data_IF_771736976378
#
_entry.id   IF_771736976378
#
_cell.length_a   1.000
_cell.length_b   1.000
_cell.length_c   1.000
_cell.angle_alpha   90.00
_cell.angle_beta   90.00
_cell.angle_gamma   90.00
#
_symmetry.space_group_name_H-M   'P 1'
#
loop_
_entity.id
_entity.type
_entity.pdbx_description
1 polymer ?
#
# COMPACT_ATOMS: atom_id res chain seq x y z
N UNK A 1 -1.81 -6.31 7.47
CA UNK A 1 -0.29 -7.11 7.78
C UNK A 1 -0.27 -8.21 9.23
N UNK A 2 0.60 -9.39 8.73
CA UNK A 2 0.52 -10.40 9.80
C UNK A 2 1.98 -10.51 10.42
N UNK A 3 2.11 -9.61 11.50
CA UNK A 3 3.39 -9.86 12.19
C UNK A 3 3.53 -11.54 12.72
N UNK A 4 4.76 -11.91 11.82
CA UNK A 4 4.86 -13.16 12.56
C UNK A 4 6.36 -13.19 13.32
N UNK A 5 6.91 -12.13 13.87
CA UNK A 5 7.95 -12.16 15.15
C UNK A 5 7.59 -11.56 16.28
N UNK A 6 8.29 -12.13 16.85
CA UNK A 6 8.41 -11.89 18.18
C UNK A 6 8.22 -10.53 19.15
N UNK A 7 8.64 -9.16 18.26
CA UNK A 7 8.77 -7.96 18.63
C UNK A 7 7.46 -7.12 17.38
N UNK A 8 7.17 -6.46 18.41
CA UNK A 8 6.03 -5.45 17.83
C UNK A 8 6.62 -4.70 16.66
N UNK A 9 5.88 -4.18 15.57
CA UNK A 9 5.85 -3.62 14.30
C UNK A 9 5.18 -2.33 14.81
N UNK A 10 5.91 -1.11 14.70
CA UNK A 10 5.54 -0.11 15.01
C UNK A 10 5.80 0.83 13.67
N UNK A 11 4.00 1.28 13.21
CA UNK A 11 4.24 1.63 11.76
C UNK A 11 4.79 3.42 11.85
N UNK A 12 5.83 3.50 10.84
CA UNK A 12 6.05 4.78 10.84
C UNK A 12 5.06 5.45 9.71
N UNK A 13 4.90 4.79 8.15
CA UNK A 13 4.09 5.53 7.17
C UNK A 13 3.75 3.93 6.68
N UNK A 14 2.54 4.66 5.94
CA UNK A 14 2.11 3.86 4.81
C UNK A 14 2.01 4.69 3.47
N UNK A 15 2.32 4.27 2.40
CA UNK A 15 2.51 5.55 1.33
C UNK A 15 2.12 4.91 0.17
N UNK A 16 1.45 5.64 -0.77
CA UNK A 16 0.50 4.98 -2.22
C UNK A 16 1.37 5.96 -3.18
N UNK A 17 2.05 5.51 -4.20
CA UNK A 17 2.30 5.89 -5.01
C UNK A 17 2.37 5.23 -7.07
N UNK A 18 1.94 6.12 -7.36
CA UNK A 18 1.94 5.63 -8.90
C UNK A 18 3.66 5.78 -9.54
N UNK A 19 3.97 4.80 -9.95
CA UNK A 19 5.19 5.04 -10.81
C UNK A 19 5.42 4.91 -11.96
N UNK A 20 6.31 4.68 -12.75
CA UNK A 20 6.51 3.59 -14.01
C UNK A 20 6.94 2.87 -13.84
N UNK A 21 6.98 1.79 -14.60
CA UNK A 21 7.95 0.29 -14.86
C UNK A 21 8.59 0.48 -14.86
N UNK A 22 9.71 -0.04 -14.14
CA UNK A 22 11.07 0.40 -15.03
C UNK A 22 11.26 -0.55 -16.36
N UNK A 23 11.39 0.24 -17.66
CA UNK A 23 11.84 -0.06 -18.62
C UNK A 23 13.51 0.49 -18.31
N UNK A 24 14.50 -0.38 -19.01
CA UNK A 24 15.75 -0.25 -19.06
C UNK A 24 16.17 0.72 -19.75
N UNK A 25 15.41 2.09 -20.76
CA UNK A 25 15.78 3.24 -21.06
C UNK A 25 15.20 4.02 -20.66
N UNK A 26 15.03 4.56 -19.36
CA UNK A 26 14.56 5.88 -18.97
C UNK A 26 14.89 6.68 -18.34
N UNK A 27 15.79 8.09 -17.92
CA UNK A 27 16.37 8.76 -17.48
C UNK A 27 15.48 9.52 -16.56
N UNK A 28 14.29 9.15 -16.84
CA UNK A 28 13.74 10.32 -15.65
C UNK A 28 12.06 9.33 -14.86
N UNK A 29 11.97 9.28 -14.41
CA UNK A 29 10.62 8.68 -13.45
C UNK A 29 10.30 9.29 -12.23
N UNK A 30 8.50 9.56 -13.37
CA UNK A 30 7.67 10.35 -12.72
C UNK A 30 6.59 9.27 -11.46
N UNK A 31 7.14 10.36 -10.24
CA UNK A 31 6.48 9.66 -9.20
C UNK A 31 4.86 10.65 -8.78
N UNK A 32 3.87 10.12 -8.77
CA UNK A 32 2.39 11.07 -8.38
C UNK A 32 1.96 9.53 -6.68
N UNK A 33 2.21 10.78 -6.20
CA UNK A 33 1.94 10.16 -4.57
C UNK A 33 0.29 10.45 -4.71
N UNK A 34 -0.22 8.89 -4.10
CA UNK A 34 -1.53 9.37 -3.90
C UNK A 34 -1.53 9.49 -2.12
N UNK A 35 -2.69 10.37 -1.78
CA UNK A 35 -2.94 10.71 -0.64
C UNK A 35 -4.25 9.94 -0.30
N UNK A 36 -4.52 9.24 1.35
CA UNK A 36 -5.65 8.67 1.58
C UNK A 36 -6.43 9.35 2.02
N UNK A 37 -8.01 9.18 1.53
CA UNK A 37 -8.85 10.09 1.84
C UNK A 37 -9.54 9.79 3.24
N UNK A 38 -9.03 8.51 3.12
CA UNK A 38 -9.82 8.06 4.76
C UNK A 38 -8.43 6.65 4.86
N UNK A 39 -8.76 6.25 6.52
CA UNK A 39 -8.53 4.95 6.92
C UNK A 39 -9.05 4.11 7.48
N UNK A 40 -9.56 3.09 7.67
CA UNK A 40 -10.83 2.38 8.34
C UNK A 40 -9.31 1.53 9.26
N UNK A 41 -9.69 1.01 10.46
CA UNK A 41 -8.89 0.54 11.87
C UNK A 41 -7.58 0.85 11.44
N UNK A 42 -6.90 2.33 11.59
CA UNK A 42 -5.48 2.64 11.18
C UNK A 42 -4.86 2.26 12.36
N UNK A 43 -4.16 0.97 12.38
CA UNK A 43 -3.31 0.09 13.56
C UNK A 43 -1.58 1.17 13.28
N UNK A 44 -1.36 1.95 14.57
CA UNK A 44 -0.21 2.55 14.20
C UNK A 44 1.16 1.22 14.78
N UNK A 45 0.26 0.14 15.27
CA UNK A 45 1.19 -1.05 15.88
C UNK A 45 1.10 -2.48 15.71
N UNK A 46 1.50 -3.14 14.96
CA UNK A 46 1.52 -4.87 14.76
C UNK A 46 1.98 -5.63 15.95
N UNK A 47 1.77 -5.79 17.17
CA UNK A 47 2.13 -6.58 17.76
C UNK A 47 2.83 -8.44 17.65
N UNK A 48 3.53 -8.56 18.33
CA UNK A 48 4.28 -9.80 17.60
C UNK A 48 3.19 -10.42 17.95
N UNK A 49 3.31 -11.70 16.95
CA UNK A 49 2.06 -12.96 16.22
C UNK A 49 0.77 -12.54 15.91
N UNK A 50 0.61 -11.41 16.03
CA UNK A 50 -0.51 -10.24 15.87
C UNK A 50 -0.56 -10.13 14.45
N UNK A 51 -2.13 -10.24 13.71
CA UNK A 51 -2.40 -9.85 12.35
C UNK A 51 -3.44 -8.49 12.65
N UNK A 52 -3.51 -7.59 12.04
CA UNK A 52 -4.19 -6.50 11.72
C UNK A 52 -4.74 -6.14 10.66
N UNK A 53 -5.78 -5.01 10.05
CA UNK A 53 -5.93 -4.91 9.21
C UNK A 53 -6.47 -3.31 9.03
N UNK A 54 -5.99 -2.55 8.14
CA UNK A 54 -6.68 -1.78 8.05
C UNK A 54 -6.79 -1.12 6.56
N UNK A 55 -7.87 -0.61 6.13
CA UNK A 55 -8.45 -0.18 4.88
C UNK A 55 -8.56 0.95 4.62
N UNK A 56 -7.62 0.94 3.31
CA UNK A 56 -7.77 2.82 3.34
C UNK A 56 -8.26 3.31 1.88
N UNK A 57 -8.98 3.97 1.76
CA UNK A 57 -9.73 4.67 0.88
C UNK A 57 -8.98 5.76 0.31
N UNK A 58 -9.06 5.94 -1.12
CA UNK A 58 -8.40 6.77 -2.01
C UNK A 58 -8.95 7.50 -2.91
N UNK A 59 -8.62 8.70 -3.68
CA UNK A 59 -9.43 9.53 -4.35
C UNK A 59 -9.44 8.24 -5.95
N UNK A 60 -10.27 9.01 -6.50
CA UNK A 60 -10.79 7.63 -7.81
C UNK A 60 -9.44 8.45 -9.06
N UNK A 61 -8.71 7.54 -9.19
CA UNK A 61 -7.69 7.34 -10.10
C UNK A 61 -7.60 6.54 -11.40
N UNK A 62 -6.68 6.63 -11.94
CA UNK A 62 -6.60 5.49 -13.43
C UNK A 62 -4.84 5.18 -13.08
N UNK A 63 -4.66 4.18 -13.42
CA UNK A 63 -3.28 3.58 -13.85
C UNK A 63 -3.01 3.32 -15.14
N UNK A 64 -2.34 4.04 -15.62
CA UNK A 64 -1.87 3.37 -17.01
C UNK A 64 -1.06 2.21 -17.19
N UNK A 65 -0.92 1.58 -18.32
CA UNK A 65 -0.46 -0.05 -18.73
C UNK A 65 1.25 0.08 -18.20
N UNK A 66 1.71 1.22 -18.47
CA UNK A 66 2.91 1.29 -18.28
C UNK A 66 3.30 2.01 -17.08
N UNK A 67 2.62 2.35 -16.41
CA UNK A 67 2.65 2.19 -14.77
C UNK A 67 2.14 0.82 -13.56
N UNK A 68 2.62 1.28 -12.38
CA UNK A 68 2.26 0.57 -11.47
C UNK A 68 1.90 1.35 -10.19
N UNK A 69 0.95 1.07 -9.22
CA UNK A 69 1.14 1.18 -8.00
C UNK A 69 1.45 0.73 -6.93
N UNK A 70 2.68 1.38 -6.00
CA UNK A 70 3.72 1.09 -5.36
C UNK A 70 3.17 1.35 -4.02
N UNK A 71 2.55 0.34 -3.20
CA UNK A 71 1.94 0.68 -1.72
C UNK A 71 3.53 0.12 -0.79
N UNK A 72 3.68 0.92 0.16
CA UNK A 72 4.87 0.80 1.15
C UNK A 72 4.16 1.29 2.06
N UNK A 73 5.27 0.49 3.44
CA UNK A 73 4.61 0.20 4.44
C UNK A 73 6.20 0.07 5.45
N UNK A 74 6.46 1.05 6.27
CA UNK A 74 7.87 1.01 6.55
C UNK A 74 7.74 0.96 8.13
N UNK A 75 8.68 0.33 9.35
CA UNK A 75 8.63 0.85 10.87
C UNK A 75 9.45 2.01 11.09
N UNK A 76 8.70 2.43 11.49
CA UNK A 76 9.40 3.34 12.90
C UNK A 76 10.49 3.02 13.31
N UNK A 77 11.66 3.91 13.22
CA UNK A 77 13.28 3.62 13.47
C UNK A 77 13.82 2.74 13.05
N UNK A 78 13.28 1.43 12.31
CA UNK A 78 13.19 0.00 12.17
C UNK A 78 14.09 -0.44 11.25
N UNK A 79 14.38 -1.42 10.80
CA UNK A 79 15.16 -1.68 9.38
C UNK A 79 13.96 -3.03 8.77
N UNK A 80 12.57 -2.62 9.06
CA UNK A 80 11.77 -3.50 8.26
C UNK A 80 10.53 -3.20 7.59
N UNK A 81 10.97 -2.94 6.25
CA UNK A 81 10.55 -2.35 5.04
C UNK A 81 9.75 -3.11 3.92
N UNK A 82 8.42 -3.35 3.48
CA UNK A 82 7.60 -3.92 3.25
C UNK A 82 6.87 -2.87 1.60
N UNK A 83 7.53 -3.82 0.60
CA UNK A 83 6.38 -3.09 -0.77
C UNK A 83 5.60 -3.97 -1.33
N UNK A 84 4.55 -3.21 -2.37
CA UNK A 84 3.71 -4.33 -2.69
C UNK A 84 3.61 -3.03 -3.68
N UNK A 85 3.22 -4.44 -5.11
CA UNK A 85 3.11 -3.96 -6.56
C UNK A 85 1.66 -4.09 -6.69
N UNK A 86 0.69 -3.12 -7.25
CA UNK A 86 -0.16 -3.29 -7.73
C UNK A 86 -0.56 -2.75 -9.24
N UNK A 87 -0.85 -4.17 -10.33
CA UNK A 87 -0.45 -3.59 -11.82
C UNK A 87 -2.12 -3.15 -11.62
N UNK A 88 -2.40 -2.40 -13.25
CA UNK A 88 -3.40 -2.07 -13.67
C UNK A 88 -4.40 -3.26 -14.26
N UNK A 89 -4.04 -4.76 -14.28
CA UNK A 89 -4.60 -5.43 -14.42
C UNK A 89 -5.34 -5.95 -12.92
N UNK A 90 -4.96 -5.57 -12.04
CA UNK A 90 -4.82 -6.21 -10.52
C UNK A 90 -6.43 -5.67 -10.04
N UNK A 91 -6.26 -3.97 -10.29
CA UNK A 91 -7.08 -3.06 -10.23
C UNK A 91 -8.32 -3.34 -11.28
N UNK A 92 -8.39 -4.03 -12.44
CA UNK A 92 -9.78 -4.13 -13.87
C UNK A 92 -10.37 -5.49 -12.88
N UNK A 93 -9.80 -6.65 -12.48
CA UNK A 93 -9.75 -7.64 -12.02
C UNK A 93 -10.05 -7.36 -10.31
N UNK A 94 -10.35 -6.44 -10.10
CA UNK A 94 -10.66 -6.13 -8.41
C UNK A 94 -12.19 -5.87 -8.28
N UNK A 95 -12.85 -6.71 -7.30
CA UNK A 95 -14.24 -6.68 -7.22
C UNK A 95 -14.95 -5.51 -6.52
N UNK A 96 -16.02 -5.00 -7.41
CA UNK A 96 -16.55 -3.92 -7.00
C UNK A 96 -17.37 -3.89 -5.75
N UNK A 97 -16.84 -3.21 -4.63
CA UNK A 97 -17.60 -3.60 -3.03
C UNK A 97 -18.56 -2.41 -3.10
N UNK A 98 -19.92 -3.00 -3.47
CA UNK A 98 -21.03 -1.96 -3.09
C UNK A 98 -21.46 -1.56 -1.95
N UNK A 99 -21.38 -2.60 -0.64
CA UNK A 99 -21.42 -2.42 0.53
C UNK A 99 -20.10 -2.94 1.16
N UNK A 100 -19.49 -2.05 2.08
CA UNK A 100 -18.24 -2.26 3.13
C UNK A 100 -18.33 -3.41 4.16
N UNK A 101 -18.39 -4.27 4.22
CA UNK A 101 -18.84 -5.41 5.53
C UNK A 101 -17.63 -5.73 6.04
N UNK A 102 -17.30 -4.74 7.34
CA UNK A 102 -16.00 -5.39 7.65
C UNK A 102 -16.42 -6.20 8.78
N UNK A 103 -15.73 -7.57 8.63
CA UNK A 103 -15.91 -8.60 9.84
C UNK A 103 -14.86 -8.27 11.17
#
# INVERSE_FOLDING_TARGET
MKNTSNIAFDIDYVSFKIVDKKVIKRTAMQEQVLEPLRAQNYVTVVHGKQSERTVFALEKFTIPDDKQLIIEVAEEEGGRHQSFVVDNEDIVRANVIDELSIQ
#
